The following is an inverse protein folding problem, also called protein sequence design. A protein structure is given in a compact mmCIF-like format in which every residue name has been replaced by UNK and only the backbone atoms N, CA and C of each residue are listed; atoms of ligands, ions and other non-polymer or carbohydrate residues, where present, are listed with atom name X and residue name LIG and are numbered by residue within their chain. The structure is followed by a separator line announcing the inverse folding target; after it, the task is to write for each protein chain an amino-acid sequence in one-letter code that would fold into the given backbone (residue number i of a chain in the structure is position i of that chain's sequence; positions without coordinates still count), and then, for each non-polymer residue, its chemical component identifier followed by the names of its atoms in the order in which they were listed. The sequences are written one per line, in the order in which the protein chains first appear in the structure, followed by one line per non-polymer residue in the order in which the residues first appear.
data_IF_165233521390
#
_entry.id   IF_165233521390
#
_cell.length_a   1.000
_cell.length_b   1.000
_cell.length_c   1.000
_cell.angle_alpha   90.00
_cell.angle_beta   90.00
_cell.angle_gamma   90.00
#
_symmetry.space_group_name_H-M   'P 1'
#
loop_
_entity.id
_entity.type
_entity.pdbx_description
1 polymer ?
#
# COMPACT_ATOMS: atom_id res chain seq x y z
N UNK A 1 -15.15 18.23 18.94
CA UNK A 1 -13.97 17.73 19.37
C UNK A 1 -13.40 17.70 17.58
N UNK A 2 -12.56 17.70 17.10
CA UNK A 2 -12.01 18.04 15.68
C UNK A 2 -11.53 16.99 15.40
N UNK A 3 -12.31 15.75 15.05
CA UNK A 3 -11.74 14.92 14.39
C UNK A 3 -11.58 15.29 12.03
N UNK A 4 -10.83 16.45 11.71
CA UNK A 4 -10.20 15.86 10.72
C UNK A 4 -9.04 14.97 10.93
N UNK A 5 -8.95 13.93 10.79
CA UNK A 5 -7.98 12.57 10.94
C UNK A 5 -7.98 12.86 8.89
N UNK A 6 -6.35 12.62 8.98
CA UNK A 6 -6.14 12.63 7.28
C UNK A 6 -5.63 11.32 7.37
N UNK A 7 -6.26 10.88 6.02
CA UNK A 7 -6.01 9.25 5.66
C UNK A 7 -5.14 9.23 4.47
N UNK A 8 -3.83 9.16 4.60
CA UNK A 8 -2.77 9.12 3.84
C UNK A 8 -3.15 7.88 2.56
N UNK A 9 -3.37 8.22 1.35
CA UNK A 9 -3.25 6.60 0.73
C UNK A 9 -2.07 6.88 -0.33
N UNK A 10 -1.36 5.99 -0.25
CA UNK A 10 0.17 5.39 -1.03
C UNK A 10 0.08 5.05 -2.20
N UNK A 11 -0.08 5.34 -3.20
CA UNK A 11 0.03 4.64 -4.20
C UNK A 11 1.26 4.13 -4.83
N UNK A 12 2.04 2.89 -4.71
CA UNK A 12 2.48 2.65 -5.90
C UNK A 12 3.31 3.45 -7.09
N UNK A 13 4.80 3.81 -7.82
CA UNK A 13 4.97 4.17 -8.85
C UNK A 13 5.57 3.41 -9.30
N UNK A 14 5.42 3.03 -10.48
CA UNK A 14 6.48 2.57 -11.76
C UNK A 14 6.35 3.20 -12.90
N UNK A 15 7.23 4.30 -13.17
CA UNK A 15 7.53 4.92 -14.47
C UNK A 15 6.96 4.02 -15.99
N UNK A 16 7.12 2.85 -15.83
CA UNK A 16 6.65 2.07 -17.35
C UNK A 16 5.41 2.01 -16.69
N UNK A 17 4.75 1.95 -15.76
CA UNK A 17 2.72 1.97 -15.11
C UNK A 17 2.31 3.37 -15.52
N UNK A 18 2.91 4.27 -15.48
CA UNK A 18 2.73 5.91 -15.60
C UNK A 18 0.90 5.62 -15.49
N UNK A 19 0.36 5.25 -16.82
CA UNK A 19 -1.00 5.25 -17.10
C UNK A 19 -2.05 4.93 -16.14
N UNK A 20 -0.97 3.90 -15.64
CA UNK A 20 -2.51 2.98 -14.92
C UNK A 20 -2.22 3.35 -13.11
N UNK A 21 -1.68 4.33 -12.84
CA UNK A 21 -1.09 5.08 -11.73
C UNK A 21 -1.92 6.24 -12.06
N UNK A 22 -2.14 6.94 -13.33
CA UNK A 22 -2.75 8.11 -13.33
C UNK A 22 -4.37 7.27 -13.23
N UNK A 23 -4.87 6.27 -13.92
CA UNK A 23 -5.77 6.03 -13.51
C UNK A 23 -6.76 5.43 -12.18
N UNK A 24 -5.14 4.62 -11.49
CA UNK A 24 -5.96 4.90 -10.30
C UNK A 24 -5.96 5.60 -9.33
N UNK A 25 -5.57 6.70 -9.24
CA UNK A 25 -5.65 7.90 -8.84
C UNK A 25 -6.94 8.89 -9.24
N UNK A 26 -6.91 8.83 -10.33
CA UNK A 26 -8.32 9.50 -10.72
C UNK A 26 -9.47 8.71 -10.31
N UNK A 27 -9.88 7.35 -10.43
CA UNK A 27 -10.69 6.24 -9.86
C UNK A 27 -10.99 6.51 -8.27
N UNK A 28 -9.65 6.53 -7.34
CA UNK A 28 -9.97 6.86 -6.48
C UNK A 28 -10.64 8.49 -6.13
N UNK A 29 -10.23 9.22 -6.78
CA UNK A 29 -10.70 10.99 -6.49
C UNK A 29 -11.98 11.03 -6.86
N UNK A 30 -12.34 10.15 -7.65
CA UNK A 30 -13.92 10.18 -8.86
C UNK A 30 -14.74 9.54 -7.82
N UNK A 31 -14.44 8.58 -7.16
CA UNK A 31 -15.64 7.87 -6.24
C UNK A 31 -14.81 8.34 -4.71
N UNK A 32 -13.74 9.15 -4.32
CA UNK A 32 -13.86 9.61 -3.10
C UNK A 32 -15.14 10.47 -3.17
N UNK A 33 -16.13 10.04 -1.59
CA UNK A 33 -17.11 11.15 -1.10
C UNK A 33 -16.47 11.76 0.16
N UNK A 34 -16.33 13.25 -0.49
CA UNK A 34 -16.18 14.11 0.97
C UNK A 34 -18.00 14.55 1.49
N UNK A 35 -17.69 14.65 3.04
CA UNK A 35 -18.59 14.29 3.65
C UNK A 35 -19.76 15.34 2.73
N UNK A 36 -20.80 14.00 2.79
CA UNK A 36 -22.48 14.26 2.80
C UNK A 36 -22.96 14.57 3.22
N UNK A 37 -23.67 16.05 4.01
CA UNK A 37 -24.54 16.48 5.67
C UNK A 37 -25.56 15.31 5.52
N UNK A 38 -25.72 14.47 6.70
CA UNK A 38 -26.52 12.96 7.28
C UNK A 38 -25.98 11.82 7.03
N UNK A 39 -24.57 12.18 6.64
CA UNK A 39 -23.83 10.60 7.32
C UNK A 39 -22.86 10.94 8.80
N UNK A 40 -23.71 9.39 9.84
CA UNK A 40 -23.15 9.53 10.98
C UNK A 40 -22.28 10.02 11.54
N UNK A 41 -20.80 10.14 10.31
CA UNK A 41 -19.22 10.21 10.77
C UNK A 41 -18.91 11.08 10.01
N UNK A 42 -17.89 11.63 9.83
CA UNK A 42 -17.33 12.37 9.69
C UNK A 42 -16.24 11.74 8.33
N UNK A 43 -16.21 11.22 7.86
CA UNK A 43 -15.09 10.87 6.64
C UNK A 43 -13.79 11.20 6.95
N UNK A 44 -12.75 10.89 6.83
CA UNK A 44 -11.24 11.24 6.47
C UNK A 44 -11.21 12.07 5.80
N UNK A 45 -10.23 13.01 5.72
CA UNK A 45 -9.34 13.98 4.25
C UNK A 45 -8.46 12.92 3.66
N UNK A 46 -8.74 11.93 2.69
CA UNK A 46 -7.61 11.50 2.03
C UNK A 46 -6.59 12.43 1.38
N UNK A 47 -5.56 11.85 1.85
CA UNK A 47 -3.93 12.45 0.84
C UNK A 47 -3.41 11.61 0.08
N UNK A 48 -3.49 11.66 -1.38
CA UNK A 48 -2.60 11.06 -2.44
C UNK A 48 -1.48 11.03 -2.34
N UNK A 49 -0.60 10.22 -2.17
CA UNK A 49 0.97 10.29 -2.26
C UNK A 49 1.25 9.04 -2.86
N UNK A 50 2.30 9.59 -4.37
CA UNK A 50 3.01 8.90 -5.47
C UNK A 50 4.37 8.53 -4.69
N UNK A 51 4.38 7.06 -4.25
CA UNK A 51 5.21 5.99 -3.21
C UNK A 51 6.33 5.53 -4.32
N UNK A 52 7.42 6.29 -3.79
CA UNK A 52 8.73 5.62 -4.88
C UNK A 52 9.84 5.57 -3.82
N UNK A 53 10.84 4.82 -4.06
CA UNK A 53 11.90 4.73 -3.52
C UNK A 53 12.75 5.86 -3.40
N UNK A 54 13.08 6.45 -4.42
CA UNK A 54 13.79 7.78 -4.24
C UNK A 54 13.35 9.00 -3.52
N UNK A 55 11.90 8.95 -3.19
CA UNK A 55 11.47 10.03 -2.59
C UNK A 55 11.67 9.56 -0.73
N UNK A 56 12.33 8.52 -0.66
CA UNK A 56 12.48 7.90 1.04
C UNK A 56 13.69 7.77 1.08
N UNK A 57 14.29 9.02 2.13
CA UNK A 57 16.01 9.87 2.08
C UNK A 57 16.20 8.34 2.61
N UNK A 58 16.06 7.65 3.14
CA UNK A 58 16.50 6.66 4.21
C UNK A 58 16.50 5.19 3.43
N UNK A 59 15.58 5.31 2.40
CA UNK A 59 15.76 3.70 1.40
C UNK A 59 17.39 3.59 0.81
N UNK A 60 17.80 2.88 1.24
CA UNK A 60 19.31 2.10 1.47
C UNK A 60 18.98 0.57 1.08
N UNK A 61 18.02 0.00 0.37
CA UNK A 61 17.81 -1.56 0.05
C UNK A 61 18.82 -1.79 -0.91
N UNK A 62 20.08 -2.49 -0.88
CA UNK A 62 20.46 -3.20 -1.94
C UNK A 62 21.17 -4.70 -1.44
N UNK A 63 19.99 -5.29 -1.32
CA UNK A 63 20.68 -7.28 -1.16
C UNK A 63 20.43 -7.85 -1.96
N UNK A 64 20.30 -7.18 -3.22
CA UNK A 64 20.47 -8.30 -4.25
C UNK A 64 19.31 -8.85 -4.92
N UNK A 65 18.30 -8.28 -4.32
CA UNK A 65 16.95 -9.35 -4.59
C UNK A 65 16.63 -8.94 -5.57
N UNK A 66 15.56 -9.54 -6.71
CA UNK A 66 14.93 -9.27 -7.76
C UNK A 66 13.71 -8.09 -7.47
N UNK A 67 13.44 -6.63 -7.47
CA UNK A 67 12.38 -6.99 -7.86
C UNK A 67 11.49 -6.39 -9.08
N UNK A 68 9.98 -6.76 -8.87
CA UNK A 68 9.74 -6.83 -9.97
C UNK A 68 9.03 -5.15 -10.30
N UNK A 69 8.81 -4.21 -9.30
CA UNK A 69 8.38 -2.87 -9.30
C UNK A 69 9.04 -2.29 -8.49
N UNK A 70 9.57 -0.88 -8.71
CA UNK A 70 9.94 -0.02 -7.55
C UNK A 70 9.53 0.43 -6.28
N UNK A 71 7.76 -0.15 -6.10
CA UNK A 71 7.46 -0.56 -5.09
C UNK A 71 7.35 -1.89 -4.21
N UNK A 72 7.88 -2.39 -4.94
CA UNK A 72 7.67 -4.05 -4.15
C UNK A 72 8.56 -4.09 -2.89
N UNK A 73 9.08 -3.23 -2.29
CA UNK A 73 9.68 -3.59 -0.83
C UNK A 73 9.19 -2.07 0.03
N UNK A 74 9.26 -0.23 -0.73
CA UNK A 74 8.70 0.42 -0.36
C UNK A 74 7.18 0.09 0.24
N UNK A 75 6.93 -0.49 -0.01
CA UNK A 75 5.36 -0.87 0.35
C UNK A 75 5.19 -0.62 2.43
N UNK A 76 6.20 -1.63 2.43
CA UNK A 76 6.28 -1.58 3.92
C UNK A 76 6.62 -0.53 4.59
N UNK A 77 6.98 0.70 4.17
CA UNK A 77 7.39 1.72 4.54
C UNK A 77 6.73 2.63 5.32
N UNK A 78 5.24 2.70 4.68
CA UNK A 78 4.25 3.34 5.10
C UNK A 78 4.01 3.14 6.51
N UNK A 79 3.94 3.01 7.26
CA UNK A 79 3.57 3.11 8.80
C UNK A 79 4.85 3.42 9.51
N UNK A 80 6.51 3.86 8.71
CA UNK A 80 7.31 4.74 9.15
C UNK A 80 7.57 6.45 8.56
N UNK A 81 6.66 6.29 7.08
CA UNK A 81 6.87 7.51 6.72
C UNK A 81 5.23 8.39 7.49
N UNK A 82 4.87 7.67 7.71
CA UNK A 82 3.36 7.97 8.66
C UNK A 82 4.09 8.59 9.80
N UNK A 83 4.93 8.16 10.32
CA UNK A 83 5.47 8.59 11.81
C UNK A 83 5.11 7.58 13.05
N UNK A 84 4.23 6.24 12.57
CA UNK A 84 3.80 5.32 13.18
C UNK A 84 2.53 5.70 13.75
N UNK A 85 2.09 6.73 12.97
CA UNK A 85 0.71 7.42 13.58
C UNK A 85 -0.20 6.97 12.40
N UNK A 86 -2.21 7.25 13.00
CA UNK A 86 -3.12 6.93 12.34
C UNK A 86 -2.88 5.21 12.00
N UNK A 87 -3.82 5.88 10.69
CA UNK A 87 -3.85 4.61 9.51
C UNK A 87 -3.49 4.72 8.03
N UNK A 88 -3.22 4.26 7.40
CA UNK A 88 -2.85 4.94 6.25
C UNK A 88 -3.27 3.47 5.09
N UNK A 89 -3.13 3.65 3.82
CA UNK A 89 -3.26 2.53 3.10
C UNK A 89 -2.72 2.63 1.76
N UNK A 90 -1.85 1.67 1.77
CA UNK A 90 -0.91 1.19 0.46
C UNK A 90 -1.54 0.68 -0.78
N UNK A 91 -1.64 0.95 -2.15
CA UNK A 91 -2.24 0.01 -3.25
C UNK A 91 -1.10 -0.02 -4.25
N UNK A 92 -0.82 -0.78 -4.91
CA UNK A 92 -0.48 -0.82 -6.36
C UNK A 92 -1.02 -0.16 -7.15
N UNK A 93 -0.51 0.12 -8.25
CA UNK A 93 -0.87 1.49 -9.11
C UNK A 93 -2.17 0.71 -10.40
N UNK A 94 -2.00 -0.62 -10.68
CA UNK A 94 -3.00 -1.33 -11.30
C UNK A 94 -4.05 -1.69 -10.60
N UNK A 95 -4.56 -0.73 -9.69
CA UNK A 95 -6.04 -0.72 -9.17
C UNK A 95 -6.80 0.25 -9.79
N UNK A 96 -8.18 -0.29 -9.80
CA UNK A 96 -9.17 0.17 -10.47
C UNK A 96 -10.62 0.75 -9.05
N UNK A 97 -11.08 1.62 -8.39
CA UNK A 97 -11.70 1.74 -7.28
C UNK A 97 -12.80 2.19 -8.33
N UNK A 98 -14.12 1.23 -7.60
CA UNK A 98 -15.56 1.42 -7.87
C UNK A 98 -16.21 2.07 -6.47
N UNK A 99 -15.54 2.70 -5.38
CA UNK A 99 -16.42 3.18 -4.62
C UNK A 99 -14.98 3.77 -3.17
N UNK A 100 -15.70 4.77 -2.56
CA UNK A 100 -15.07 5.00 -1.98
C UNK A 100 -14.19 4.38 -0.77
N UNK A 101 -12.86 4.99 -1.29
CA UNK A 101 -11.34 4.38 -0.37
C UNK A 101 -11.34 4.37 1.11
N UNK A 102 -12.21 5.42 1.49
CA UNK A 102 -12.31 5.43 2.91
C UNK A 102 -12.26 4.90 3.63
N UNK A 103 -13.69 4.24 3.19
CA UNK A 103 -14.43 2.79 4.20
C UNK A 103 -13.26 1.76 4.10
N UNK A 104 -12.18 1.48 3.95
CA UNK A 104 -11.23 0.72 4.05
C UNK A 104 -10.18 1.14 5.10
N UNK A 105 -11.11 2.11 5.95
CA UNK A 105 -9.77 2.89 7.14
C UNK A 105 -10.59 1.75 8.21
N UNK A 106 -11.24 1.04 8.12
CA UNK A 106 -11.99 0.48 9.29
C UNK A 106 -10.92 -0.87 9.50
N UNK A 107 -10.84 -1.44 8.28
CA UNK A 107 -10.53 -3.05 8.36
C UNK A 107 -9.39 -3.15 9.21
N UNK A 108 -8.29 -2.29 9.81
CA UNK A 108 -7.22 -2.92 10.58
C UNK A 108 -7.18 -1.55 12.18
N UNK A 109 -8.38 -1.49 12.23
CA UNK A 109 -8.86 -1.13 13.69
C UNK A 109 -8.22 -1.78 14.96
N UNK A 110 -7.72 -3.36 14.61
CA UNK A 110 -7.43 -4.28 15.83
C UNK A 110 -6.50 -5.34 15.29
N UNK A 111 -5.84 -4.85 14.07
CA UNK A 111 -4.20 -5.10 13.59
C UNK A 111 -3.71 -4.38 12.91
N UNK A 112 -2.28 -4.95 13.32
CA UNK A 112 -1.48 -4.14 12.36
C UNK A 112 -1.48 -3.54 11.34
N UNK A 113 -1.70 -5.04 10.15
CA UNK A 113 -2.41 -4.69 8.90
C UNK A 113 -3.48 -5.66 8.43
N UNK A 114 -4.57 -5.36 7.69
CA UNK A 114 -5.01 -5.77 6.57
C UNK A 114 -4.98 -6.30 5.66
N UNK A 115 -5.27 -7.44 5.29
CA UNK A 115 -5.29 -7.71 3.40
C UNK A 115 -6.03 -7.87 3.10
N UNK A 116 -6.08 -8.49 1.49
CA UNK A 116 -7.11 -8.98 1.03
C UNK A 116 -6.44 -10.01 0.52
N UNK A 117 -7.08 -11.58 0.72
CA UNK A 117 -7.21 -12.52 0.86
C UNK A 117 -7.18 -13.22 -0.48
N UNK A 118 -5.87 -13.78 -1.48
CA UNK A 118 -6.53 -14.14 -2.88
C UNK A 118 -6.53 -15.39 -2.33
N UNK A 119 -7.15 -16.45 -3.23
CA UNK A 119 -7.04 -18.00 -2.99
C UNK A 119 -5.72 -17.88 -3.67
N UNK A 120 -5.48 -19.53 -3.24
CA UNK A 120 -3.64 -20.30 -4.22
C UNK A 120 -3.72 -19.80 -5.76
N UNK A 121 -3.14 -19.17 -6.01
CA UNK A 121 -2.61 -18.86 -7.43
C UNK A 121 -1.90 -19.89 -7.36
N UNK A 122 -2.10 -20.34 -9.03
CA UNK A 122 -1.14 -21.17 -9.34
C UNK A 122 -0.90 -20.46 -10.94
N UNK A 123 0.47 -20.38 -11.15
CA UNK A 123 0.76 -19.74 -12.76
C UNK A 123 0.65 -21.01 -13.73
N UNK A 124 -0.11 -20.34 -14.44
CA UNK A 124 0.05 -21.41 -15.90
C UNK A 124 1.11 -21.11 -16.87
N UNK A 125 1.95 -20.36 -16.45
CA UNK A 125 3.83 -19.94 -17.29
C UNK A 125 4.28 -20.10 -15.98
N UNK A 126 5.97 -20.59 -15.89
CA UNK A 126 6.85 -20.22 -15.27
C UNK A 126 7.63 -19.21 -14.89
N UNK A 127 7.30 -18.09 -16.48
CA UNK A 127 7.53 -16.43 -16.53
C UNK A 127 6.38 -15.75 -16.78
N UNK A 128 6.61 -14.22 -16.22
CA UNK A 128 6.03 -13.34 -16.31
C UNK A 128 6.09 -12.50 -17.70
N UNK A 129 5.77 -11.61 -18.05
CA UNK A 129 5.31 -10.98 -18.84
C UNK A 129 6.76 -10.12 -19.37
N UNK A 130 7.56 -9.61 -18.39
CA UNK A 130 9.27 -9.59 -18.60
C UNK A 130 10.28 -10.81 -18.88
N UNK A 131 9.87 -12.05 -18.37
CA UNK A 131 10.62 -13.04 -19.00
C UNK A 131 11.52 -13.48 -16.97
N UNK A 132 10.81 -12.91 -15.72
CA UNK A 132 11.17 -12.80 -15.13
C UNK A 132 10.66 -14.04 -14.08
N UNK A 133 11.27 -15.34 -13.95
CA UNK A 133 10.27 -16.19 -12.92
C UNK A 133 9.40 -16.10 -12.55
N UNK A 134 8.90 -16.71 -12.62
CA UNK A 134 7.66 -16.89 -11.62
C UNK A 134 7.05 -17.82 -10.60
N UNK A 135 7.18 -17.77 -9.28
CA UNK A 135 7.44 -18.94 -8.38
C UNK A 135 6.17 -19.20 -7.79
N UNK A 136 5.26 -20.24 -7.60
CA UNK A 136 4.30 -20.05 -6.50
C UNK A 136 4.51 -19.88 -5.33
N UNK A 137 3.43 -19.10 -4.81
CA UNK A 137 3.20 -18.45 -3.27
C UNK A 137 1.93 -18.63 -2.93
N UNK A 138 1.32 -19.03 -1.94
CA UNK A 138 -0.03 -19.58 -1.55
C UNK A 138 0.03 -17.98 -0.99
N UNK A 139 0.46 -16.89 -0.76
CA UNK A 139 0.48 -15.55 -0.20
C UNK A 139 0.66 -14.48 -1.38
N UNK A 140 0.28 -14.95 -2.81
CA UNK A 140 0.44 -14.08 -3.88
C UNK A 140 -0.52 -12.89 -4.16
N UNK A 141 -0.11 -11.73 -4.41
CA UNK A 141 -1.10 -10.62 -4.29
C UNK A 141 -1.69 -10.08 -3.37
N UNK A 142 -1.27 -10.62 -2.06
CA UNK A 142 -2.20 -9.83 -1.04
C UNK A 142 -1.51 -8.58 -0.46
N UNK A 143 0.03 -8.58 -0.58
CA UNK A 143 0.54 -7.17 -0.48
C UNK A 143 0.03 -5.95 -1.53
N UNK A 144 -1.02 -6.04 -2.53
CA UNK A 144 -1.41 -5.27 -3.23
C UNK A 144 -1.80 -4.54 -2.78
N UNK A 145 -3.01 -4.79 -2.02
CA UNK A 145 -3.82 -3.49 -1.20
C UNK A 145 -3.48 -4.16 0.09
N UNK A 146 -2.79 -2.82 1.03
CA UNK A 146 -2.97 -2.78 2.16
C UNK A 146 -3.67 -1.84 3.22
N UNK A 147 -4.13 -2.10 4.03
CA UNK A 147 -4.75 -1.42 5.21
C UNK A 147 -4.00 -1.10 6.44
N UNK A 148 -2.77 0.08 6.58
CA UNK A 148 -2.13 0.18 8.29
C UNK A 148 -2.82 0.53 9.49
N UNK A 149 -3.34 0.05 10.50
CA UNK A 149 -2.71 0.83 11.60
C UNK A 149 -1.14 1.01 12.25
N UNK A 150 -1.37 2.32 11.94
CA UNK A 150 0.18 2.33 11.71
C UNK A 150 0.74 2.67 13.46
N UNK A 151 -0.17 3.06 14.04
CA UNK A 151 0.07 2.93 15.23
C UNK A 151 0.24 1.95 16.61
N UNK A 152 0.06 0.74 15.38
CA UNK A 152 -0.10 -0.90 15.96
C UNK A 152 1.10 -1.17 16.37
N UNK A 153 1.82 -1.53 17.46
CA UNK A 153 3.17 -1.82 18.23
C UNK A 153 3.64 -2.35 17.46
N UNK A 154 3.18 -3.79 16.59
CA UNK A 154 3.83 -4.43 16.09
C UNK A 154 4.69 -3.64 14.58
N UNK A 155 3.62 -2.37 14.05
CA UNK A 155 4.56 -1.86 12.86
C UNK A 155 5.85 -1.07 13.42
N UNK A 156 5.73 -0.93 14.88
CA UNK A 156 7.50 -0.01 15.25
C UNK A 156 8.39 -1.15 14.95
N UNK A 157 8.21 -2.15 14.38
CA UNK A 157 9.98 -2.42 13.76
C UNK A 157 10.04 -2.21 12.57
N UNK A 158 8.99 -1.55 11.50
CA UNK A 158 9.18 -1.49 10.28
C UNK A 158 10.04 0.02 10.54
N UNK A 159 11.33 0.01 10.99
CA UNK A 159 12.22 1.05 10.77
C UNK A 159 13.18 1.22 9.79
N UNK A 160 13.93 2.49 9.03
CA UNK A 160 14.85 2.05 8.06
C UNK A 160 16.12 1.30 8.22
N UNK A 161 16.42 0.79 9.02
CA UNK A 161 17.12 -0.63 9.42
C UNK A 161 16.90 -1.78 9.39
N UNK A 162 15.88 -1.85 9.66
CA UNK A 162 15.21 -3.14 9.39
C UNK A 162 14.69 -3.19 8.24
N UNK A 163 14.18 -2.59 7.49
CA UNK A 163 13.66 -2.32 6.45
C UNK A 163 14.74 -2.61 5.07
N UNK A 164 15.75 -1.76 5.54
CA UNK A 164 16.91 -2.01 4.81
C UNK A 164 17.93 -2.91 4.34
N UNK A 165 17.80 -4.12 5.76
CA UNK A 165 18.65 -5.15 6.21
C UNK A 165 17.61 -6.41 6.21
N UNK A 166 16.66 -6.05 6.56
CA UNK A 166 15.96 -7.73 6.72
C UNK A 166 15.27 -7.89 5.37
N UNK A 167 15.46 -9.26 4.79
CA UNK A 167 15.11 -9.88 4.09
C UNK A 167 13.85 -10.53 4.45
N UNK A 168 12.79 -10.61 3.71
CA UNK A 168 11.16 -10.50 3.30
C UNK A 168 11.55 -12.22 3.63
N UNK A 169 10.71 -12.95 4.81
CA UNK A 169 11.12 -14.32 5.23
C UNK A 169 10.20 -15.08 4.08
N UNK A 170 10.60 -16.02 3.59
CA UNK A 170 9.83 -16.98 2.60
C UNK A 170 8.68 -17.68 3.68
#
# INVERSE_FOLDING_TARGET
MSYSSTLPIYIGYEAREHRAWEVCEYSIRYNYREWLAGEPWPQPIIDIIKLRSQDIPEYDRNLGEPQSTDFTFTRFWVPYLTGFKGKAIFVDCDFLFLDDIAKLGSYADDHAVAVVQHPPYQPHTDVKMDGVAQHRSYRKNWASLMVFNCEHPSNRMLTPEYLNTHKPGL
#
